data_IF_729919771938
#
_entry.id   IF_729919771938
#
_cell.length_a   1.000
_cell.length_b   1.000
_cell.length_c   1.000
_cell.angle_alpha   90.00
_cell.angle_beta   90.00
_cell.angle_gamma   90.00
#
_symmetry.space_group_name_H-M   'P 1'
#
loop_
_entity.id
_entity.type
_entity.pdbx_description
1 polymer ?
#
# COMPACT_ATOMS: atom_id res chain seq x y z
N UNK A 1 11.81 -1.64 -38.82
CA UNK A 1 12.82 -2.88 -38.31
C UNK A 1 12.23 -3.81 -37.38
N UNK A 2 11.75 -4.87 -37.95
CA UNK A 2 10.87 -5.89 -37.31
C UNK A 2 11.77 -6.75 -36.33
N UNK A 3 11.76 -6.83 -34.93
CA UNK A 3 12.92 -7.89 -34.73
C UNK A 3 11.90 -9.00 -34.78
N UNK A 4 12.22 -10.00 -35.18
CA UNK A 4 11.73 -11.89 -35.25
C UNK A 4 12.39 -12.20 -34.16
N UNK A 5 11.03 -12.59 -33.15
CA UNK A 5 11.44 -13.45 -31.90
C UNK A 5 11.40 -14.85 -32.40
N UNK A 6 12.48 -15.59 -31.91
CA UNK A 6 12.75 -16.50 -32.81
C UNK A 6 12.72 -18.00 -31.70
N UNK A 7 11.32 -18.99 -31.94
CA UNK A 7 11.46 -19.60 -31.28
C UNK A 7 11.98 -20.58 -30.49
N UNK A 8 11.28 -20.64 -29.03
CA UNK A 8 12.00 -21.05 -27.64
C UNK A 8 10.21 -21.49 -27.30
N UNK A 9 10.95 -23.24 -27.71
CA UNK A 9 9.73 -24.21 -27.43
C UNK A 9 10.42 -24.28 -25.84
N UNK A 10 9.72 -23.85 -24.79
CA UNK A 10 10.30 -23.73 -23.25
C UNK A 10 8.94 -24.22 -22.76
N UNK A 11 8.90 -25.41 -21.99
CA UNK A 11 7.86 -26.35 -21.31
C UNK A 11 7.37 -25.28 -20.54
N UNK A 12 5.83 -25.69 -20.25
CA UNK A 12 4.91 -24.82 -19.66
C UNK A 12 5.49 -24.87 -17.76
N UNK A 13 6.33 -24.05 -17.71
CA UNK A 13 6.69 -23.15 -16.11
C UNK A 13 5.76 -22.54 -16.04
N UNK A 14 5.15 -21.95 -15.39
CA UNK A 14 4.72 -20.17 -15.04
C UNK A 14 5.37 -19.44 -15.32
N UNK A 15 4.93 -18.26 -16.16
CA UNK A 15 5.10 -17.29 -16.57
C UNK A 15 4.91 -16.51 -15.93
N UNK A 16 5.69 -16.41 -14.49
CA UNK A 16 5.65 -15.39 -13.77
C UNK A 16 5.38 -13.95 -14.55
N UNK A 17 4.63 -13.11 -14.71
CA UNK A 17 4.68 -11.73 -15.38
C UNK A 17 5.03 -11.08 -13.99
N UNK A 18 6.65 -10.86 -14.59
CA UNK A 18 7.76 -9.69 -13.61
C UNK A 18 6.51 -8.29 -13.84
N UNK A 19 5.97 -7.76 -12.75
CA UNK A 19 5.67 -6.47 -13.08
C UNK A 19 7.05 -5.80 -12.22
N UNK A 20 7.82 -5.33 -12.91
CA UNK A 20 8.70 -4.15 -12.31
C UNK A 20 8.28 -2.62 -12.23
N UNK A 21 7.57 -2.70 -11.02
CA UNK A 21 7.35 -1.02 -10.72
C UNK A 21 8.68 -0.32 -10.04
N UNK A 22 8.46 1.06 -10.63
CA UNK A 22 9.68 2.09 -10.61
C UNK A 22 9.69 2.89 -9.15
N UNK A 23 9.43 2.56 -7.98
CA UNK A 23 9.06 3.33 -6.71
C UNK A 23 9.27 4.82 -7.16
N UNK A 24 9.87 5.86 -7.85
CA UNK A 24 10.16 6.86 -8.03
C UNK A 24 9.30 7.28 -9.44
N UNK A 25 8.75 6.97 -10.49
CA UNK A 25 7.63 6.68 -11.14
C UNK A 25 6.04 7.08 -10.89
N UNK A 26 6.18 5.60 -10.01
CA UNK A 26 4.98 5.98 -9.21
C UNK A 26 5.10 7.31 -7.99
N UNK A 27 5.85 7.94 -7.35
CA UNK A 27 6.00 8.74 -6.45
C UNK A 27 5.90 10.24 -7.63
N UNK A 28 6.39 10.09 -8.52
CA UNK A 28 6.36 10.87 -9.45
C UNK A 28 4.74 11.46 -9.94
N UNK A 29 4.15 9.88 -10.47
CA UNK A 29 3.08 10.08 -10.91
C UNK A 29 2.28 10.37 -9.73
N UNK A 30 2.15 10.03 -8.32
CA UNK A 30 1.30 10.60 -7.89
C UNK A 30 1.70 11.94 -7.37
N UNK A 31 2.75 12.63 -7.34
CA UNK A 31 2.78 14.22 -7.02
C UNK A 31 1.95 14.68 -8.29
N UNK A 32 1.88 14.81 -9.60
CA UNK A 32 1.53 14.75 -10.83
C UNK A 32 -0.24 14.97 -10.89
N UNK A 33 -0.67 13.68 -10.50
CA UNK A 33 -2.01 13.53 -9.48
C UNK A 33 -2.76 14.74 -8.76
N UNK A 34 -1.57 14.65 -7.20
CA UNK A 34 -1.81 15.80 -6.91
C UNK A 34 -2.01 17.29 -7.15
N UNK A 35 -1.17 17.71 -8.34
CA UNK A 35 -0.89 19.18 -8.75
C UNK A 35 -2.24 18.94 -10.05
N UNK A 36 -2.98 17.90 -10.23
CA UNK A 36 -4.52 18.08 -11.22
C UNK A 36 -5.49 18.16 -10.50
N UNK A 37 -5.21 17.32 -9.42
CA UNK A 37 -6.56 17.62 -7.77
C UNK A 37 -6.62 18.72 -7.43
N UNK A 38 -5.59 19.52 -7.35
CA UNK A 38 -5.56 21.14 -6.61
C UNK A 38 -5.96 22.26 -7.93
N UNK A 39 -5.43 21.84 -9.08
CA UNK A 39 -5.87 22.82 -10.48
C UNK A 39 -7.51 22.42 -10.58
N UNK A 40 -7.63 21.42 -10.40
CA UNK A 40 -9.58 20.79 -10.15
C UNK A 40 -10.63 21.84 -9.48
N UNK A 41 -9.62 21.48 -8.06
CA UNK A 41 -10.30 22.09 -6.45
C UNK A 41 -10.36 23.84 -6.79
N UNK A 42 -9.33 24.25 -7.33
CA UNK A 42 -9.20 25.49 -7.66
C UNK A 42 -10.17 26.31 -8.22
N UNK A 43 -10.21 25.66 -9.52
CA UNK A 43 -10.83 25.98 -10.51
C UNK A 43 -13.07 26.05 -10.60
N UNK A 44 -12.99 24.26 -9.54
CA UNK A 44 -14.46 24.84 -9.03
C UNK A 44 -14.67 25.78 -8.07
N UNK A 45 -13.93 25.86 -6.92
CA UNK A 45 -13.85 27.35 -6.62
C UNK A 45 -14.02 28.57 -7.23
N UNK A 46 -13.43 28.49 -8.07
CA UNK A 46 -13.84 29.68 -8.87
C UNK A 46 -15.40 30.14 -9.86
N UNK A 47 -15.62 28.64 -9.92
CA UNK A 47 -16.91 28.88 -10.61
C UNK A 47 -18.28 28.44 -9.74
N UNK A 48 -18.08 28.61 -8.32
CA UNK A 48 -19.01 28.16 -7.06
C UNK A 48 -20.24 29.26 -7.19
N UNK A 49 -19.37 30.42 -7.27
CA UNK A 49 -20.36 31.44 -6.81
C UNK A 49 -21.20 31.93 -8.47
N UNK A 50 -20.20 31.77 -8.94
CA UNK A 50 -20.93 32.49 -10.55
C UNK A 50 -22.29 31.11 -11.16
N UNK A 51 -21.81 29.92 -10.32
CA UNK A 51 -22.96 28.73 -10.99
C UNK A 51 -24.26 28.78 -10.07
N UNK A 52 -23.66 28.93 -8.85
CA UNK A 52 -25.06 28.89 -7.76
C UNK A 52 -25.32 30.03 -7.34
N UNK A 53 -25.25 31.28 -7.90
CA UNK A 53 -25.64 32.31 -7.60
C UNK A 53 -26.25 32.93 -8.81
N UNK A 54 -26.95 32.36 -9.87
CA UNK A 54 -27.43 32.83 -11.00
C UNK A 54 -28.77 33.81 -11.22
N UNK A 55 -28.88 34.38 -11.50
CA UNK A 55 -30.05 35.66 -11.80
C UNK A 55 -30.92 35.21 -12.58
N UNK A 56 -32.50 35.66 -12.37
CA UNK A 56 -33.29 35.22 -13.20
C UNK A 56 -33.18 36.25 -13.98
N UNK A 57 -33.59 36.34 -15.57
CA UNK A 57 -33.11 36.59 -16.82
C UNK A 57 -34.62 37.53 -16.95
N UNK A 58 -35.68 37.42 -16.47
CA UNK A 58 -36.75 38.22 -16.62
C UNK A 58 -38.03 38.37 -14.94
N UNK A 59 -38.13 38.86 -14.79
CA UNK A 59 -39.48 39.24 -13.48
C UNK A 59 -40.50 37.71 -14.00
N UNK A 60 -40.34 36.65 -14.53
CA UNK A 60 -41.49 35.86 -14.92
C UNK A 60 -41.12 34.29 -13.79
N UNK A 61 -41.89 33.91 -13.82
CA UNK A 61 -42.19 32.71 -12.98
C UNK A 61 -41.25 31.47 -13.87
N UNK A 62 -41.09 31.88 -15.05
CA UNK A 62 -40.10 30.63 -15.94
C UNK A 62 -38.90 31.20 -15.76
N UNK A 63 -38.42 32.25 -15.82
CA UNK A 63 -37.38 32.63 -15.60
C UNK A 63 -36.58 31.97 -13.94
N UNK A 64 -37.86 32.23 -12.76
CA UNK A 64 -37.21 32.04 -11.83
C UNK A 64 -37.31 30.50 -11.61
N UNK A 65 -38.35 29.47 -12.64
CA UNK A 65 -37.87 28.32 -12.18
C UNK A 65 -36.84 27.54 -12.68
N UNK A 66 -36.34 28.06 -13.98
CA UNK A 66 -34.98 27.71 -14.97
C UNK A 66 -33.99 28.16 -13.91
N UNK A 67 -33.88 29.23 -13.76
CA UNK A 67 -32.96 29.78 -12.50
C UNK A 67 -32.31 28.68 -11.24
N UNK A 68 -33.87 28.49 -10.67
CA UNK A 68 -34.03 27.73 -9.65
C UNK A 68 -33.58 25.99 -10.07
N UNK A 69 -33.50 25.25 -10.73
CA UNK A 69 -32.95 24.40 -11.61
C UNK A 69 -31.58 24.21 -11.50
N UNK A 70 -30.67 25.50 -12.41
CA UNK A 70 -29.44 25.92 -12.85
C UNK A 70 -28.82 25.48 -10.84
N UNK A 71 -29.51 26.70 -10.40
CA UNK A 71 -28.54 26.36 -9.28
C UNK A 71 -28.92 25.36 -8.51
N UNK A 72 -29.71 25.13 -8.02
CA UNK A 72 -29.80 23.39 -7.67
C UNK A 72 -28.80 22.29 -8.19
N UNK A 73 -28.96 22.44 -9.52
CA UNK A 73 -27.73 21.51 -10.26
C UNK A 73 -26.55 21.73 -9.89
N UNK A 74 -26.03 23.19 -9.92
CA UNK A 74 -25.18 23.73 -9.42
C UNK A 74 -23.80 23.06 -7.84
N UNK A 75 -24.95 23.54 -7.14
CA UNK A 75 -25.03 22.88 -5.56
C UNK A 75 -24.59 21.70 -5.68
N UNK A 76 -25.55 20.34 -6.73
CA UNK A 76 -25.43 18.98 -6.40
C UNK A 76 -23.83 18.93 -7.03
N UNK A 77 -23.91 19.28 -8.28
CA UNK A 77 -22.26 18.80 -9.11
C UNK A 77 -21.14 20.00 -7.51
N UNK A 78 -20.98 20.96 -6.97
CA UNK A 78 -20.31 21.00 -5.54
C UNK A 78 -20.12 19.82 -5.00
N UNK A 79 -21.13 19.36 -4.55
CA UNK A 79 -21.21 18.65 -3.55
C UNK A 79 -20.77 16.77 -4.49
N UNK A 80 -20.68 16.52 -5.45
CA UNK A 80 -20.00 15.40 -5.72
C UNK A 80 -18.70 16.20 -6.09
N UNK A 81 -18.53 17.05 -6.23
CA UNK A 81 -16.96 17.69 -6.51
C UNK A 81 -16.14 17.50 -5.46
N UNK A 82 -16.64 17.75 -3.78
CA UNK A 82 -16.23 17.55 -2.84
C UNK A 82 -15.98 16.10 -2.54
N UNK A 83 -16.90 15.23 -2.86
CA UNK A 83 -16.73 14.15 -2.84
C UNK A 83 -15.44 13.08 -3.22
N UNK A 84 -15.46 13.59 -4.95
CA UNK A 84 -14.59 13.45 -6.25
C UNK A 84 -13.15 13.48 -5.58
N UNK A 85 -12.84 15.12 -5.13
CA UNK A 85 -11.40 15.16 -4.05
C UNK A 85 -11.20 14.30 -3.56
N UNK A 86 -12.13 14.02 -2.38
CA UNK A 86 -12.01 12.95 -1.14
C UNK A 86 -11.40 11.94 -1.86
N UNK A 87 -12.07 11.16 -2.60
CA UNK A 87 -11.53 10.09 -3.26
C UNK A 87 -10.05 9.92 -3.94
N UNK A 88 -10.02 11.26 -4.95
CA UNK A 88 -8.79 11.52 -5.60
C UNK A 88 -7.57 11.69 -4.50
N UNK A 89 -7.59 12.33 -3.36
CA UNK A 89 -6.66 12.37 -2.32
C UNK A 89 -6.43 11.32 -1.83
N UNK A 90 -7.24 10.27 -1.72
CA UNK A 90 -6.98 8.84 -1.44
C UNK A 90 -6.06 7.99 -2.09
N UNK A 91 -6.78 8.11 -3.74
CA UNK A 91 -5.62 7.73 -4.51
C UNK A 91 -4.53 8.03 -4.70
N UNK A 92 -4.24 9.21 -4.13
CA UNK A 92 -2.90 9.93 -4.28
C UNK A 92 -2.09 9.42 -3.48
N UNK A 93 -2.23 8.95 -1.80
CA UNK A 93 -2.02 8.37 -0.62
C UNK A 93 -1.78 6.59 -0.93
N UNK A 94 -2.69 6.11 -1.14
CA UNK A 94 -2.70 4.46 -1.84
C UNK A 94 -1.40 4.75 -2.68
N UNK A 95 -1.15 5.34 -3.68
CA UNK A 95 -0.23 5.12 -4.58
C UNK A 95 1.31 5.70 -4.37
N UNK A 96 1.19 6.44 -3.36
CA UNK A 96 2.69 6.90 -2.22
C UNK A 96 2.77 6.05 -1.14
N UNK A 97 1.83 5.44 -1.15
CA UNK A 97 1.92 4.01 0.55
C UNK A 97 2.08 2.88 -0.64
N UNK A 98 1.82 2.57 -1.89
CA UNK A 98 2.32 1.68 -2.91
C UNK A 98 3.86 1.33 -2.76
N UNK A 99 4.42 2.84 -3.01
CA UNK A 99 5.96 3.17 -3.72
C UNK A 99 6.40 2.90 -2.53
N UNK A 100 6.58 3.47 -1.45
CA UNK A 100 7.23 3.20 -0.17
C UNK A 100 7.01 1.71 -0.01
N UNK A 101 6.32 0.80 -0.29
CA UNK A 101 6.20 -0.64 0.30
C UNK A 101 7.18 -1.10 -0.66
N UNK A 102 7.43 -0.92 -2.21
CA UNK A 102 8.20 -1.02 -3.02
C UNK A 102 9.68 -0.92 -2.44
N UNK A 103 9.96 0.63 -2.69
CA UNK A 103 11.02 1.21 -1.82
C UNK A 103 11.63 0.16 -0.82
N UNK A 104 10.87 -0.29 -0.23
CA UNK A 104 11.13 -0.77 1.61
C UNK A 104 11.53 -2.10 1.31
N UNK A 105 10.83 -3.16 0.14
CA UNK A 105 10.96 -4.10 -0.30
C UNK A 105 12.78 -4.23 -1.13
N UNK A 106 13.01 -3.51 -1.82
CA UNK A 106 14.06 -3.17 -2.75
C UNK A 106 15.32 -3.41 -1.68
N UNK A 107 15.04 -2.11 -0.66
CA UNK A 107 15.98 -1.79 0.04
C UNK A 107 16.49 -3.12 1.00
N UNK A 108 15.32 -3.93 1.32
CA UNK A 108 15.49 -5.38 2.08
C UNK A 108 16.69 -6.46 1.22
N UNK A 109 15.47 -6.33 0.43
CA UNK A 109 16.76 -7.29 -0.80
C UNK A 109 17.93 -7.02 -1.25
N UNK A 110 18.35 -5.88 -1.23
CA UNK A 110 19.81 -5.14 -1.51
C UNK A 110 20.58 -5.44 -0.37
N UNK A 111 20.07 -5.54 0.75
CA UNK A 111 20.46 -5.67 2.17
C UNK A 111 21.42 -7.16 2.19
N UNK A 112 19.95 -8.10 1.93
CA UNK A 112 20.41 -9.13 1.96
C UNK A 112 21.26 -10.02 0.65
N UNK A 113 21.16 -9.11 -0.33
CA UNK A 113 22.34 -9.85 -1.50
C UNK A 113 23.55 -9.16 -1.35
N UNK A 114 23.43 -8.22 -0.45
CA UNK A 114 25.01 -7.25 0.37
C UNK A 114 25.27 -8.42 1.27
N UNK A 115 24.53 -8.78 2.26
CA UNK A 115 24.85 -9.94 3.31
C UNK A 115 25.36 -11.18 2.87
N UNK A 116 24.92 -11.13 1.78
CA UNK A 116 25.04 -12.94 1.34
C UNK A 116 26.20 -12.87 -0.11
N UNK A 117 26.75 -11.68 -0.42
CA UNK A 117 28.04 -11.57 -1.23
C UNK A 117 29.11 -11.12 0.16
N UNK A 118 28.99 -11.19 0.82
CA UNK A 118 29.82 -10.51 1.97
C UNK A 118 30.03 -12.04 2.99
N UNK A 119 29.20 -12.66 3.44
CA UNK A 119 29.16 -14.06 3.64
C UNK A 119 29.88 -14.88 2.77
N UNK A 120 29.26 -14.77 1.47
CA UNK A 120 29.37 -16.51 0.73
C UNK A 120 30.85 -16.90 0.90
N UNK A 121 32.14 -16.02 0.71
CA UNK A 121 33.33 -16.39 0.74
C UNK A 121 34.20 -17.17 2.21
N UNK A 122 33.52 -16.14 2.73
CA UNK A 122 33.79 -16.43 4.61
C UNK A 122 33.17 -17.76 4.67
N UNK A 123 31.89 -18.29 4.38
CA UNK A 123 31.47 -19.49 4.44
C UNK A 123 31.76 -20.71 4.02
N UNK A 124 32.36 -20.58 2.38
CA UNK A 124 32.97 -21.39 1.72
C UNK A 124 34.41 -22.14 2.38
N UNK A 125 35.36 -20.68 3.34
CA UNK A 125 36.65 -20.93 3.66
C UNK A 125 36.46 -21.52 4.98
N UNK A 126 35.58 -20.84 5.79
CA UNK A 126 35.66 -21.43 7.29
C UNK A 126 34.33 -21.92 7.95
N UNK A 127 33.38 -22.00 6.87
CA UNK A 127 32.12 -22.93 7.34
C UNK A 127 31.40 -21.92 8.26
N UNK A 128 31.53 -20.80 8.54
CA UNK A 128 30.69 -19.74 9.35
C UNK A 128 30.04 -18.42 8.56
N UNK A 129 29.47 -17.47 8.78
CA UNK A 129 28.99 -16.22 8.13
C UNK A 129 29.89 -15.29 9.09
N UNK A 130 30.27 -14.32 8.44
CA UNK A 130 31.12 -13.32 9.07
C UNK A 130 30.12 -12.26 9.79
N UNK A 131 28.96 -12.14 9.60
CA UNK A 131 27.96 -11.07 9.61
C UNK A 131 26.18 -12.07 9.77
N UNK A 132 25.63 -12.05 11.02
CA UNK A 132 24.50 -12.84 11.26
C UNK A 132 24.32 -13.27 12.47
N UNK A 133 23.47 -14.29 13.25
CA UNK A 133 23.27 -14.73 14.13
C UNK A 133 23.99 -15.88 13.89
N UNK A 134 25.20 -16.47 14.71
CA UNK A 134 25.57 -17.70 14.63
C UNK A 134 24.85 -18.90 14.82
N UNK A 135 25.00 -19.85 13.27
CA UNK A 135 24.73 -21.12 13.73
C UNK A 135 24.25 -21.73 15.18
N UNK A 136 23.16 -21.93 15.82
CA UNK A 136 22.80 -22.64 16.96
C UNK A 136 23.50 -23.83 16.47
N UNK A 137 24.76 -24.57 16.63
CA UNK A 137 25.20 -25.92 16.23
C UNK A 137 24.41 -26.77 18.23
N UNK A 138 23.25 -26.97 17.97
CA UNK A 138 22.85 -28.06 18.37
C UNK A 138 23.66 -29.32 18.24
N UNK A 139 24.74 -29.06 19.29
CA UNK A 139 25.48 -30.94 19.83
C UNK A 139 24.44 -31.42 19.98
N UNK A 140 24.63 -32.57 19.18
CA UNK A 140 24.18 -33.87 18.92
C UNK A 140 24.72 -34.37 20.26
N UNK A 141 23.97 -34.09 21.39
CA UNK A 141 24.33 -34.82 22.55
C UNK A 141 24.17 -36.38 22.09
N UNK A 142 25.39 -37.27 22.13
CA UNK A 142 25.68 -38.37 22.40
C UNK A 142 24.27 -39.23 22.34
N UNK A 143 23.61 -40.24 22.07
CA UNK A 143 22.97 -40.83 22.62
C UNK A 143 23.51 -41.84 24.08
N UNK A 144 23.16 -41.12 25.13
CA UNK A 144 23.50 -41.63 26.80
C UNK A 144 22.65 -41.69 27.74
N UNK A 145 21.88 -42.50 27.98
CA UNK A 145 21.11 -42.54 29.03
C UNK A 145 20.28 -41.90 29.35
N UNK A 146 18.89 -42.18 29.12
CA UNK A 146 17.36 -41.67 29.67
C UNK A 146 17.56 -41.71 31.18
N UNK A 147 17.20 -40.43 32.07
CA UNK A 147 16.67 -40.22 33.26
C UNK A 147 15.58 -39.78 32.68
N UNK A 148 14.61 -40.29 33.04
CA UNK A 148 13.35 -39.48 33.47
C UNK A 148 13.34 -38.61 34.65
N UNK A 149 13.41 -37.38 34.53
CA UNK A 149 12.65 -35.99 35.00
C UNK A 149 11.06 -35.77 34.67
N UNK A 150 10.83 -36.07 35.91
CA UNK A 150 9.10 -35.75 36.29
C UNK A 150 9.33 -34.51 35.81
N UNK A 151 8.36 -34.27 34.86
CA UNK A 151 7.85 -32.41 34.98
C UNK A 151 6.88 -31.94 36.39
N UNK A 152 7.46 -30.63 36.45
CA UNK A 152 5.95 -30.07 37.42
C UNK A 152 4.82 -29.82 36.58
N UNK A 153 4.14 -30.48 37.21
CA UNK A 153 2.10 -30.40 37.00
C UNK A 153 1.99 -29.18 37.25
N UNK A 154 1.95 -28.31 36.25
CA UNK A 154 1.17 -26.56 36.43
C UNK A 154 -0.12 -26.82 36.65
N UNK A 155 -0.46 -26.33 38.19
CA UNK A 155 -1.32 -26.03 38.58
C UNK A 155 -2.71 -25.44 38.06
N UNK A 156 -3.57 -25.92 37.82
CA UNK A 156 -4.95 -25.72 37.27
C UNK A 156 -5.81 -23.81 37.60
N UNK A 157 -5.28 -23.04 36.72
CA UNK A 157 -5.67 -22.07 37.33
C UNK A 157 -6.80 -21.91 36.85
N UNK A 158 -8.01 -21.78 37.75
CA UNK A 158 -9.31 -21.60 37.89
C UNK A 158 -9.87 -20.01 37.24
N UNK A 159 -10.39 -20.41 36.19
CA UNK A 159 -11.30 -19.36 35.36
C UNK A 159 -12.00 -18.48 35.60
N UNK A 160 -12.73 -18.82 36.57
CA UNK A 160 -14.05 -18.37 37.61
C UNK A 160 -14.43 -17.30 38.08
N UNK A 161 -13.67 -16.08 37.97
CA UNK A 161 -14.24 -14.99 38.29
C UNK A 161 -13.77 -13.98 37.45
N UNK A 162 -15.16 -13.46 36.64
CA UNK A 162 -15.46 -12.18 35.54
C UNK A 162 -16.73 -11.60 37.16
N UNK A 163 -16.14 -10.23 37.37
CA UNK A 163 -17.06 -9.48 37.85
C UNK A 163 -18.32 -8.97 36.47
N UNK A 164 -19.09 -9.16 36.69
CA UNK A 164 -20.71 -8.46 35.79
C UNK A 164 -20.42 -6.88 36.62
N UNK A 165 -20.26 -6.12 35.65
CA UNK A 165 -20.60 -4.79 35.46
C UNK A 165 -22.06 -4.53 34.72
N UNK A 166 -22.91 -4.76 35.74
CA UNK A 166 -24.47 -4.05 35.77
C UNK A 166 -24.38 -2.10 35.40
N UNK A 167 -24.67 -1.82 34.61
CA UNK A 167 -25.14 -0.66 34.31
C UNK A 167 -24.92 -0.06 33.00
#
# INVERSE_FOLDING_TARGET
MFVRFADLSMTWGAAMSYVVAIPEALVAAASDLAGIGSMLSTANAAAAASTTGVLAAGADEVSAAITSLFSSHAQDFQALSTQAAAFHDQLVHLLNGGANSYASTEAANAQRNLLSAVNSPAQALLGRPLIGNGVNVKLRRGSGSSRSVSEPQESNFDRSRQPAFEN
#
